data_IF_871506927528
#
_entry.id   IF_871506927528
#
_cell.length_a   1.000
_cell.length_b   1.000
_cell.length_c   1.000
_cell.angle_alpha   90.00
_cell.angle_beta   90.00
_cell.angle_gamma   90.00
#
_symmetry.space_group_name_H-M   'P 1'
#
loop_
_entity.id
_entity.type
_entity.pdbx_description
1 polymer ?
#
# COMPACT_ATOMS: atom_id res chain seq x y z
N UNK A 1 4.76 1.76 16.75
CA UNK A 1 5.14 0.72 15.33
C UNK A 1 4.88 1.47 14.30
N UNK A 2 5.84 1.12 13.38
CA UNK A 2 5.45 1.71 12.23
C UNK A 2 4.43 1.28 11.06
N UNK A 3 3.94 2.49 10.41
CA UNK A 3 2.51 2.42 9.90
C UNK A 3 2.19 1.62 8.70
N UNK A 4 1.35 1.87 8.37
CA UNK A 4 1.52 0.56 6.83
C UNK A 4 0.57 1.02 6.07
N UNK A 5 1.02 0.81 4.78
CA UNK A 5 0.75 0.72 3.95
C UNK A 5 -0.30 -0.13 2.87
N UNK A 6 -1.49 -0.31 2.30
CA UNK A 6 -2.19 -1.73 1.92
C UNK A 6 -2.36 -0.96 0.39
N UNK A 7 -1.81 -1.94 -0.50
CA UNK A 7 -1.77 -1.21 -1.77
C UNK A 7 -2.60 -2.63 -2.91
N UNK A 8 -3.77 -1.89 -3.00
CA UNK A 8 -5.05 -2.86 -3.44
C UNK A 8 -4.26 -3.65 -5.35
N UNK A 9 -4.92 -4.69 -5.62
CA UNK A 9 -4.57 -5.26 -7.14
C UNK A 9 -5.43 -4.51 -8.11
N UNK A 10 -5.37 -4.78 -9.59
CA UNK A 10 -6.46 -4.75 -10.44
C UNK A 10 -8.19 -4.36 -9.98
N UNK A 11 -8.95 -3.87 -10.46
CA UNK A 11 -10.17 -4.22 -10.39
C UNK A 11 -10.80 -3.73 -8.78
N UNK A 12 -10.14 -3.84 -8.01
CA UNK A 12 -9.90 -3.16 -6.52
C UNK A 12 -9.98 -1.97 -6.02
N UNK A 13 -10.64 -1.63 -4.71
CA UNK A 13 -10.92 -0.29 -4.22
C UNK A 13 -10.48 -0.64 -2.90
N UNK A 14 -9.72 0.88 -2.08
CA UNK A 14 -9.19 1.12 -1.09
C UNK A 14 -10.04 0.21 0.23
N UNK A 15 -11.38 0.41 -0.15
CA UNK A 15 -12.59 -0.39 0.69
C UNK A 15 -12.66 -1.97 0.74
N UNK A 16 -11.96 -1.91 -0.21
CA UNK A 16 -12.07 -4.05 -0.39
C UNK A 16 -10.98 -4.26 0.72
N UNK A 17 -9.80 -3.37 1.31
CA UNK A 17 -8.85 -3.74 2.84
C UNK A 17 -10.30 -3.61 3.86
N UNK A 18 -11.02 -3.02 3.80
CA UNK A 18 -11.58 -2.84 5.21
C UNK A 18 -11.73 -3.37 6.52
N UNK A 19 -12.15 -4.52 6.20
CA UNK A 19 -11.18 -5.89 7.27
C UNK A 19 -10.07 -6.12 7.79
N UNK A 20 -9.27 -5.76 6.88
CA UNK A 20 -7.63 -5.86 6.90
C UNK A 20 -7.62 -4.35 8.11
N UNK A 21 -7.85 -3.76 7.26
CA UNK A 21 -7.20 -2.14 8.08
C UNK A 21 -8.31 -1.60 8.98
N UNK A 22 -9.23 -1.79 9.14
CA UNK A 22 -10.23 -1.54 10.39
C UNK A 22 -9.48 -2.31 11.93
N UNK A 23 -9.26 -3.34 12.45
CA UNK A 23 -8.66 -3.83 13.60
C UNK A 23 -7.52 -3.60 13.50
N UNK A 24 -6.31 -3.29 12.44
CA UNK A 24 -4.80 -2.44 12.94
C UNK A 24 -5.36 -0.78 13.37
N UNK A 25 -6.29 -0.38 12.89
CA UNK A 25 -6.58 0.95 12.98
C UNK A 25 -7.23 0.90 14.44
N UNK A 26 -7.89 -0.17 15.05
CA UNK A 26 -8.40 -0.36 16.31
C UNK A 26 -7.13 -0.34 17.57
N UNK A 27 -6.16 -1.07 16.73
CA UNK A 27 -4.93 -1.14 18.01
C UNK A 27 -4.08 -0.38 17.94
N UNK A 28 -4.13 0.83 17.27
CA UNK A 28 -3.64 2.51 16.76
C UNK A 28 -2.05 2.13 16.23
N UNK A 29 -2.67 1.67 15.09
CA UNK A 29 -1.92 1.70 14.14
C UNK A 29 -2.16 2.47 12.97
N UNK A 30 -1.41 3.50 12.14
CA UNK A 30 -1.67 4.15 11.05
C UNK A 30 -1.66 3.39 9.98
N UNK A 31 -2.55 3.30 9.53
CA UNK A 31 -3.25 2.72 7.85
C UNK A 31 -3.78 3.41 7.05
N UNK A 32 -2.54 3.20 5.66
CA UNK A 32 -3.38 4.41 4.82
C UNK A 32 -3.03 3.16 3.33
N UNK A 33 -4.48 3.52 2.60
CA UNK A 33 -4.86 2.59 1.63
C UNK A 33 -4.89 3.20 0.34
N UNK A 34 -4.06 3.37 -0.49
CA UNK A 34 -4.34 4.49 -1.57
C UNK A 34 -5.21 4.11 -2.69
N UNK A 35 -5.30 4.97 -3.60
CA UNK A 35 -6.82 4.73 -4.58
C UNK A 35 -5.30 4.52 -5.64
N UNK A 36 -5.58 3.51 -6.25
CA UNK A 36 -4.80 2.96 -7.78
C UNK A 36 -5.57 3.47 -8.98
N UNK A 37 -5.15 2.78 -10.21
CA UNK A 37 -5.71 2.47 -11.50
C UNK A 37 -5.97 4.06 -12.14
N UNK A 38 -4.58 4.68 -12.19
CA UNK A 38 -4.23 5.98 -12.44
C UNK A 38 -3.81 6.18 -14.04
N UNK A 39 -4.02 5.05 -14.74
CA UNK A 39 -4.11 4.75 -16.46
C UNK A 39 -2.96 4.07 -16.37
N UNK A 40 -1.74 4.06 -15.30
CA UNK A 40 -0.36 3.40 -15.76
C UNK A 40 0.21 3.12 -14.23
N UNK A 41 1.35 2.19 -14.58
CA UNK A 41 1.99 1.50 -13.37
C UNK A 41 2.84 2.75 -12.73
N UNK A 42 3.46 3.54 -13.67
CA UNK A 42 4.11 4.76 -12.78
C UNK A 42 3.34 5.61 -12.16
N UNK A 43 1.97 5.72 -12.37
CA UNK A 43 1.47 6.66 -11.63
C UNK A 43 0.49 6.72 -10.91
N UNK A 44 0.23 4.80 -11.06
CA UNK A 44 0.05 3.90 -9.84
C UNK A 44 1.08 3.95 -8.80
N UNK A 45 2.36 4.08 -8.43
CA UNK A 45 3.44 3.44 -8.74
C UNK A 45 3.76 5.56 -7.68
N UNK A 46 3.49 6.20 -8.11
CA UNK A 46 4.14 7.82 -7.89
C UNK A 46 2.28 7.79 -6.71
N UNK A 47 1.02 7.44 -6.82
CA UNK A 47 0.07 7.39 -5.90
C UNK A 47 0.60 6.81 -4.62
N UNK A 48 1.05 5.40 -4.62
CA UNK A 48 1.80 4.84 -3.27
C UNK A 48 3.01 5.11 -2.71
N UNK A 49 3.52 6.11 -3.45
CA UNK A 49 5.13 6.66 -2.98
C UNK A 49 4.67 8.16 -2.39
N UNK A 50 3.68 8.72 -2.69
CA UNK A 50 3.01 10.04 -1.97
C UNK A 50 2.57 9.50 -0.79
N UNK A 51 1.71 8.28 -0.83
CA UNK A 51 1.47 8.38 0.84
C UNK A 51 2.84 7.47 1.70
N UNK A 52 3.51 6.46 1.01
CA UNK A 52 4.83 6.60 1.96
C UNK A 52 5.79 8.05 2.45
N UNK A 53 5.67 9.16 1.43
CA UNK A 53 6.50 9.89 1.90
C UNK A 53 6.16 11.17 2.89
N UNK A 54 4.56 10.29 3.02
CA UNK A 54 3.51 11.19 4.12
C UNK A 54 3.78 11.15 5.40
N UNK A 55 4.50 9.72 5.81
CA UNK A 55 4.64 9.17 6.90
C UNK A 55 6.04 9.13 7.00
N UNK A 56 5.94 9.60 8.92
CA UNK A 56 6.98 10.23 9.60
C UNK A 56 8.29 9.48 9.44
N UNK A 57 8.06 7.68 9.71
CA UNK A 57 9.26 6.91 9.81
C UNK A 57 8.72 5.97 8.40
N UNK A 58 9.79 5.02 8.31
CA UNK A 58 9.54 4.07 7.26
C UNK A 58 8.00 2.75 7.54
N UNK A 59 7.36 3.18 6.47
CA UNK A 59 6.45 2.32 6.75
C UNK A 59 6.58 0.57 6.43
N UNK A 60 5.40 0.16 6.85
CA UNK A 60 5.44 -1.43 5.86
C UNK A 60 4.98 -1.26 5.10
N UNK A 61 5.04 -1.89 3.64
CA UNK A 61 4.11 -1.00 2.49
C UNK A 61 3.81 -3.08 2.22
N UNK A 62 2.81 -3.13 1.93
CA UNK A 62 1.80 -4.43 1.32
C UNK A 62 1.54 -4.40 0.04
N UNK A 63 1.51 -5.19 -0.67
CA UNK A 63 1.16 -5.52 -2.00
C UNK A 63 0.10 -6.43 -2.25
N UNK A 64 -0.99 -6.70 -2.59
CA UNK A 64 -1.91 -7.34 -3.06
C UNK A 64 -1.80 -7.73 -4.78
N UNK A 65 -1.93 -9.24 -5.33
CA UNK A 65 -1.88 -8.94 -6.95
C UNK A 65 -1.00 -8.08 -7.79
N UNK A 66 -1.78 -7.39 -8.20
CA UNK A 66 -0.79 -6.11 -9.00
C UNK A 66 -0.37 -5.39 -8.56
N UNK A 67 -1.10 -4.83 -7.15
CA UNK A 67 -0.21 -4.24 -5.96
C UNK A 67 1.34 -4.49 -5.89
N UNK A 68 1.63 -5.52 -5.91
CA UNK A 68 2.70 -6.34 -5.96
C UNK A 68 3.70 -5.54 -7.33
N UNK A 69 3.58 -5.30 -8.32
CA UNK A 69 4.20 -4.51 -9.27
C UNK A 69 4.22 -3.48 -8.84
N UNK A 70 3.43 -2.00 -8.26
CA UNK A 70 3.24 -0.90 -8.01
C UNK A 70 4.36 -0.89 -6.88
N UNK A 71 3.75 -1.66 -5.68
CA UNK A 71 5.02 -1.56 -4.65
C UNK A 71 6.36 -2.01 -4.59
N UNK A 72 6.96 -2.73 -5.83
CA UNK A 72 8.21 -2.85 -6.42
C UNK A 72 8.95 -1.54 -6.37
N UNK A 73 8.60 -0.62 -6.93
CA UNK A 73 9.07 0.52 -7.23
C UNK A 73 9.05 1.55 -6.49
N UNK A 74 9.03 1.31 -5.22
CA UNK A 74 8.68 2.31 -4.30
C UNK A 74 10.06 2.35 -3.60
N UNK A 75 10.19 3.69 -3.11
CA UNK A 75 11.37 3.90 -2.31
C UNK A 75 10.86 4.36 -0.59
N UNK A 76 12.04 4.28 0.44
CA UNK A 76 11.62 4.19 1.66
C UNK A 76 10.34 4.02 2.67
N UNK A 77 9.94 2.31 1.90
CA UNK A 77 9.63 1.41 2.42
C UNK A 77 10.81 0.77 3.79
N UNK A 78 9.91 0.63 4.84
CA UNK A 78 11.20 -0.19 5.83
C UNK A 78 10.85 -1.89 5.28
N UNK A 79 9.52 -2.37 4.70
CA UNK A 79 9.54 -3.75 4.76
C UNK A 79 8.17 -4.09 3.21
N UNK A 80 8.71 -4.85 2.71
CA UNK A 80 7.98 -4.77 1.54
C UNK A 80 7.18 -5.93 1.91
N UNK A 81 5.69 -6.44 1.49
CA UNK A 81 5.18 -8.18 1.82
C UNK A 81 4.19 -7.73 0.14
N UNK A 82 4.42 -9.03 -0.42
CA UNK A 82 4.12 -9.50 -1.32
C UNK A 82 2.65 -10.51 -1.17
N UNK A 83 1.85 -10.15 -0.81
CA UNK A 83 0.43 -11.22 -0.59
C UNK A 83 0.13 -11.68 -2.12
N UNK A 84 0.33 -12.89 -2.49
CA UNK A 84 -0.29 -13.45 -3.91
C UNK A 84 -0.29 -12.61 -4.70
N UNK A 85 1.14 -11.59 -4.92
CA UNK A 85 1.54 -10.52 -5.86
C UNK A 85 2.32 -10.72 -7.02
N UNK A 86 2.42 -10.23 -7.73
CA UNK A 86 2.88 -9.66 -8.63
C UNK A 86 4.97 -9.15 -8.44
N UNK A 87 5.96 -10.12 -8.62
CA UNK A 87 6.97 -8.97 -8.13
C UNK A 87 7.68 -8.92 -9.30
#
# INVERSE_FOLDING_TARGET
>A
MPAVVLVHGLYHRPEHFGRVAEPMRTAGIEVVVPELHRGSLSADTAAVQAAVDSLAEPPLVLGHSYGGSVITGVRGAGQLVYLTAFV
#
